data_IF_852390572250
#
_entry.id   IF_852390572250
#
_cell.length_a   1.000
_cell.length_b   1.000
_cell.length_c   1.000
_cell.angle_alpha   90.00
_cell.angle_beta   90.00
_cell.angle_gamma   90.00
#
_symmetry.space_group_name_H-M   'P 1'
#
loop_
_entity.id
_entity.type
_entity.pdbx_description
1 polymer ?
#
# COMPACT_ATOMS: atom_id res chain seq x y z
N UNK A 1 -1.93 29.98 8.30
CA UNK A 1 -1.39 29.19 7.48
C UNK A 1 0.01 28.93 7.66
N UNK A 2 0.05 28.30 8.91
CA UNK A 2 1.32 27.41 9.38
C UNK A 2 1.09 26.08 9.88
N UNK A 3 0.08 25.39 9.47
CA UNK A 3 0.04 24.04 9.81
C UNK A 3 -0.12 23.04 8.81
N UNK A 4 0.08 23.70 7.51
CA UNK A 4 0.25 22.61 6.11
C UNK A 4 1.92 22.69 5.59
N UNK A 5 2.64 23.31 5.89
CA UNK A 5 4.31 23.07 5.91
C UNK A 5 4.62 22.17 7.02
N UNK A 6 3.70 21.73 8.33
CA UNK A 6 4.50 20.64 9.32
C UNK A 6 4.29 19.23 8.52
N UNK A 7 3.68 19.08 7.68
CA UNK A 7 2.91 17.74 7.50
C UNK A 7 3.80 17.25 5.87
N UNK A 8 3.96 17.96 5.59
CA UNK A 8 5.26 17.25 4.39
C UNK A 8 6.92 16.91 4.95
N UNK A 9 6.95 17.40 6.08
CA UNK A 9 8.06 16.86 6.54
C UNK A 9 7.86 15.85 7.16
N UNK A 10 6.50 15.00 7.67
CA UNK A 10 6.11 14.07 8.33
C UNK A 10 6.67 12.80 7.15
N UNK A 11 6.42 12.92 5.80
CA UNK A 11 5.97 12.07 4.91
C UNK A 11 5.99 12.15 3.25
N UNK A 12 7.58 12.90 3.46
CA UNK A 12 7.55 13.56 1.82
C UNK A 12 8.00 12.87 1.10
N UNK A 13 8.43 11.43 0.61
CA UNK A 13 8.37 10.47 -0.43
C UNK A 13 7.02 10.03 -0.98
N UNK A 14 6.25 9.99 0.40
CA UNK A 14 5.32 9.36 -0.34
C UNK A 14 4.26 10.90 -0.70
N UNK A 15 4.27 11.98 -0.29
CA UNK A 15 3.68 13.26 -0.75
C UNK A 15 4.31 13.23 -2.35
N UNK A 16 4.96 13.31 -2.10
CA UNK A 16 5.50 13.44 -3.85
C UNK A 16 4.82 11.98 -4.35
N UNK A 17 5.11 11.08 -4.25
CA UNK A 17 4.31 10.09 -4.90
C UNK A 17 3.06 10.66 -5.23
N UNK A 18 1.70 11.13 -4.50
CA UNK A 18 1.07 11.60 -4.32
C UNK A 18 0.78 12.30 -5.87
N UNK A 19 1.71 13.61 -5.28
CA UNK A 19 1.61 14.91 -6.31
C UNK A 19 2.00 14.50 -7.88
N UNK A 20 2.86 13.05 -7.78
CA UNK A 20 3.61 12.40 -9.21
C UNK A 20 2.08 11.85 -10.17
N UNK A 21 1.26 11.08 -9.26
CA UNK A 21 0.61 10.39 -10.10
C UNK A 21 -0.93 10.46 -9.61
N UNK A 22 -1.44 11.62 -8.88
CA UNK A 22 -2.94 11.71 -8.63
C UNK A 22 -2.77 13.37 -9.23
N UNK A 23 -3.24 13.74 -10.50
CA UNK A 23 -3.62 15.32 -10.82
C UNK A 23 -4.45 15.85 -10.16
N UNK A 24 -3.94 17.01 -9.44
CA UNK A 24 -4.68 18.07 -8.66
C UNK A 24 -4.86 17.83 -6.99
N UNK A 25 -3.70 16.56 -6.73
CA UNK A 25 -4.05 16.57 -5.13
C UNK A 25 -3.82 17.09 -4.39
N UNK A 26 -3.16 18.52 -4.48
CA UNK A 26 -3.13 19.44 -3.30
C UNK A 26 -4.35 20.04 -3.07
N UNK A 27 -5.33 20.61 -4.36
CA UNK A 27 -6.76 20.88 -3.95
C UNK A 27 -7.48 19.75 -3.55
N UNK A 28 -6.80 18.24 -3.78
CA UNK A 28 -8.16 17.54 -2.72
C UNK A 28 -7.90 17.19 -1.35
N UNK A 29 -6.91 18.39 -0.79
CA UNK A 29 -6.19 17.62 0.57
C UNK A 29 -7.16 17.96 1.45
N UNK A 30 -7.70 17.30 2.16
CA UNK A 30 -8.32 17.84 3.30
C UNK A 30 -8.33 16.88 5.01
N UNK A 31 -7.60 17.78 5.47
CA UNK A 31 -7.45 17.52 6.50
C UNK A 31 -8.26 17.36 7.65
N UNK A 32 -7.68 16.28 8.83
CA UNK A 32 -8.85 15.96 10.20
C UNK A 32 -8.33 17.56 11.23
N UNK A 33 -9.73 17.35 11.77
CA UNK A 33 -9.28 18.57 12.64
C UNK A 33 -8.11 18.63 13.62
N UNK A 34 -7.66 18.86 14.64
CA UNK A 34 -6.79 18.84 15.70
C UNK A 34 -7.45 18.28 16.62
N UNK A 35 -8.73 18.41 16.76
CA UNK A 35 -9.24 17.85 18.01
C UNK A 35 -9.73 16.07 17.53
N UNK A 36 -9.97 15.87 16.07
CA UNK A 36 -10.06 14.68 16.03
C UNK A 36 -8.43 13.79 16.25
N UNK A 37 -7.69 14.62 15.81
CA UNK A 37 -6.29 14.16 15.99
C UNK A 37 -5.87 13.51 17.27
N UNK A 38 -6.42 14.33 17.93
CA UNK A 38 -5.93 14.46 19.59
C UNK A 38 -6.92 13.44 20.39
N UNK A 39 -8.22 12.94 19.29
CA UNK A 39 -9.26 12.02 20.02
C UNK A 39 -8.01 10.99 19.66
N UNK A 40 -7.67 10.26 18.51
CA UNK A 40 -6.99 9.38 18.02
C UNK A 40 -5.96 9.05 18.73
N UNK A 41 -5.10 9.92 19.21
CA UNK A 41 -4.01 9.62 19.93
C UNK A 41 -4.02 9.40 21.20
N UNK A 42 -5.34 9.84 21.99
CA UNK A 42 -6.32 9.24 23.24
C UNK A 42 -6.59 7.96 22.77
N UNK A 43 -7.17 7.22 22.00
CA UNK A 43 -7.72 6.12 21.58
C UNK A 43 -6.34 5.26 21.24
N UNK A 44 -5.06 5.69 20.91
CA UNK A 44 -4.09 5.35 20.70
C UNK A 44 -3.17 5.02 21.80
N UNK A 45 -3.63 5.55 23.39
CA UNK A 45 -2.84 5.92 24.51
C UNK A 45 -1.69 6.49 24.43
N UNK A 46 -1.51 7.54 23.63
CA UNK A 46 -0.27 8.23 22.83
C UNK A 46 0.05 8.95 22.03
N UNK A 47 1.14 9.12 21.28
CA UNK A 47 1.45 9.58 19.84
C UNK A 47 1.39 8.58 19.03
N UNK A 48 0.52 9.05 17.76
CA UNK A 48 0.58 7.77 16.42
C UNK A 48 1.45 7.91 15.84
N UNK A 49 1.59 6.34 14.66
CA UNK A 49 2.60 6.15 13.71
C UNK A 49 2.84 8.04 13.04
N UNK A 50 3.87 7.92 12.31
CA UNK A 50 4.01 9.37 11.47
C UNK A 50 3.44 9.17 10.24
N UNK A 51 3.31 8.10 10.02
CA UNK A 51 2.66 7.91 8.53
C UNK A 51 1.37 7.92 8.74
N UNK A 52 0.27 7.70 9.56
CA UNK A 52 -0.56 7.90 9.88
C UNK A 52 -1.00 9.57 10.37
N UNK A 53 -0.19 10.06 11.15
CA UNK A 53 -0.48 11.67 11.64
C UNK A 53 -0.48 12.19 10.07
N UNK A 54 0.32 11.76 9.28
CA UNK A 54 0.51 12.33 7.82
C UNK A 54 -0.37 12.41 7.30
N UNK A 55 -1.02 11.15 7.28
CA UNK A 55 -2.36 10.61 6.46
C UNK A 55 -3.75 11.83 7.22
N UNK A 56 -4.09 12.16 8.15
CA UNK A 56 -4.43 12.73 8.83
C UNK A 56 -4.88 13.84 8.62
N UNK A 57 -3.52 14.27 8.46
CA UNK A 57 -3.17 15.96 8.14
C UNK A 57 -3.08 16.35 6.96
N UNK A 58 -3.25 15.65 5.81
CA UNK A 58 -3.25 15.53 4.45
C UNK A 58 -4.61 15.26 3.99
N UNK A 59 -5.49 13.98 4.23
CA UNK A 59 -6.54 13.15 3.92
C UNK A 59 -7.17 12.85 4.82
N UNK A 60 -7.46 13.08 5.90
CA UNK A 60 -8.00 12.91 7.27
C UNK A 60 -9.89 12.93 7.20
N UNK A 61 -10.33 13.67 5.62
CA UNK A 61 -11.57 13.85 5.77
C UNK A 61 -11.72 13.24 4.00
N UNK A 62 -10.98 13.09 3.71
CA UNK A 62 -11.39 12.86 1.94
C UNK A 62 -10.06 11.65 1.20
N UNK A 63 -10.26 10.48 1.84
CA UNK A 63 -9.80 9.33 1.51
C UNK A 63 -10.09 8.79 0.48
N UNK A 64 -11.70 8.94 -0.14
CA UNK A 64 -12.01 7.58 -1.08
C UNK A 64 -12.04 7.52 -2.19
N UNK A 65 -11.26 9.09 -3.09
CA UNK A 65 -10.69 9.29 -4.33
C UNK A 65 -9.94 8.76 -5.08
N UNK A 66 -9.32 7.85 -3.66
CA UNK A 66 -7.17 7.93 -3.87
C UNK A 66 -7.52 6.03 -3.53
N UNK A 67 -8.23 5.40 -3.84
CA UNK A 67 -8.37 4.49 -4.62
C UNK A 67 -8.12 2.83 -3.35
N UNK A 68 -8.61 3.11 -2.11
CA UNK A 68 -8.44 1.42 -1.60
C UNK A 68 -10.57 1.03 -1.66
N UNK A 69 -10.75 1.45 -2.94
CA UNK A 69 -12.90 1.16 -2.85
C UNK A 69 -13.56 2.08 -1.70
N UNK A 70 -13.79 0.86 -1.15
CA UNK A 70 -14.72 1.68 0.12
C UNK A 70 -14.20 1.96 1.66
N UNK A 71 -13.07 1.58 1.54
CA UNK A 71 -11.93 1.76 2.82
C UNK A 71 -11.98 3.42 3.03
N UNK A 72 -12.25 3.45 4.38
CA UNK A 72 -12.49 5.17 4.82
C UNK A 72 -11.47 5.05 5.93
N UNK A 73 -10.64 5.83 5.74
CA UNK A 73 -9.51 6.03 6.64
C UNK A 73 -9.68 7.85 7.78
N UNK A 74 -11.17 8.26 7.31
CA UNK A 74 -11.18 9.23 7.72
C UNK A 74 -11.43 9.92 9.39
N UNK A 75 -10.46 10.59 9.91
CA UNK A 75 -10.62 10.85 11.50
C UNK A 75 -12.17 10.35 11.87
N UNK A 76 -13.05 11.28 11.50
CA UNK A 76 -14.18 11.39 11.93
C UNK A 76 -14.77 9.88 12.25
N UNK A 77 -14.79 8.74 11.45
CA UNK A 77 -15.17 7.32 11.26
C UNK A 77 -14.70 6.92 12.32
N UNK A 78 -13.16 7.11 12.58
CA UNK A 78 -12.54 6.74 13.26
C UNK A 78 -12.53 6.95 14.86
N UNK A 79 -12.88 7.81 15.21
CA UNK A 79 -13.54 8.73 16.26
C UNK A 79 -15.05 8.10 16.82
N UNK A 80 -15.42 8.14 16.22
CA UNK A 80 -17.23 7.96 16.17
C UNK A 80 -17.43 6.65 16.32
N UNK A 81 -16.80 5.52 15.32
CA UNK A 81 -16.61 4.25 15.36
C UNK A 81 -16.19 3.65 17.13
N UNK A 82 -15.23 4.32 17.43
CA UNK A 82 -14.49 3.71 18.62
C UNK A 82 -15.68 4.23 19.73
N UNK A 83 -16.07 5.57 19.59
CA UNK A 83 -16.73 6.32 20.80
C UNK A 83 -18.17 5.06 20.71
N UNK A 84 -18.52 4.61 19.87
CA UNK A 84 -19.38 3.53 19.57
C UNK A 84 -19.54 2.47 20.01
N UNK A 85 -18.04 2.06 20.10
CA UNK A 85 -17.53 0.23 19.96
C UNK A 85 -18.06 0.13 19.20
N UNK A 86 -18.25 0.33 17.80
CA UNK A 86 -18.23 -0.66 16.45
C UNK A 86 -16.90 -1.36 16.00
N UNK A 87 -15.86 -1.40 16.25
CA UNK A 87 -14.64 -2.18 16.51
C UNK A 87 -14.53 -3.03 17.29
N UNK A 88 -14.42 -4.07 16.92
CA UNK A 88 -13.89 -4.96 18.01
C UNK A 88 -12.93 -4.72 18.73
N UNK A 89 -12.55 -4.51 20.21
CA UNK A 89 -11.97 -4.78 20.77
C UNK A 89 -10.33 -5.83 20.60
N UNK A 90 -8.83 -5.19 20.82
CA UNK A 90 -7.86 -5.79 20.53
C UNK A 90 -6.64 -5.49 21.11
N UNK A 91 -6.06 -5.79 22.18
CA UNK A 91 -5.47 -5.34 22.81
C UNK A 91 -3.82 -4.47 22.02
N UNK A 92 -3.48 -3.87 22.56
CA UNK A 92 -2.07 -2.86 21.60
C UNK A 92 -2.88 -2.35 20.59
N UNK A 93 -4.10 -3.00 19.77
CA UNK A 93 -4.36 -2.73 18.27
C UNK A 93 -5.52 -1.46 18.14
N UNK A 94 -5.37 -0.66 17.24
CA UNK A 94 -6.35 0.91 16.76
C UNK A 94 -6.79 0.28 15.27
N UNK A 95 -8.41 1.08 15.47
CA UNK A 95 -8.49 0.46 14.52
C UNK A 95 -8.45 1.74 13.83
N UNK A 96 -7.89 1.86 12.61
CA UNK A 96 -7.66 2.74 11.51
C UNK A 96 -8.24 3.20 10.48
N UNK A 97 -8.85 2.08 9.66
CA UNK A 97 -9.82 2.33 8.60
C UNK A 97 -10.74 1.24 8.80
N UNK A 98 -12.02 1.98 8.72
CA UNK A 98 -13.24 1.20 8.32
C UNK A 98 -13.60 0.56 6.47
N UNK A 99 -13.82 -0.19 6.32
CA UNK A 99 -14.63 -0.54 4.76
C UNK A 99 -15.92 -0.76 4.73
N UNK A 100 -16.58 0.42 4.00
CA UNK A 100 -18.40 0.96 4.03
C UNK A 100 -18.87 -0.30 3.17
N UNK A 101 -18.13 -1.11 2.27
CA UNK A 101 -19.13 -2.15 1.38
C UNK A 101 -19.79 -3.05 2.11
N UNK A 102 -21.20 -2.48 2.17
CA UNK A 102 -21.95 -3.85 2.48
C UNK A 102 -21.97 -5.08 2.66
N UNK A 103 -21.61 -6.02 1.09
CA UNK A 103 -21.38 -7.14 1.27
C UNK A 103 -20.19 -8.02 2.11
N UNK A 104 -19.09 -7.45 2.30
CA UNK A 104 -17.83 -7.73 2.97
C UNK A 104 -17.06 -6.72 3.64
N UNK A 105 -17.64 -6.33 4.57
CA UNK A 105 -16.69 -5.72 5.58
C UNK A 105 -15.59 -5.35 6.03
N UNK A 106 -15.15 -5.20 6.25
CA UNK A 106 -13.55 -5.11 6.50
C UNK A 106 -13.01 -4.00 7.53
N UNK A 107 -11.86 -3.80 8.32
CA UNK A 107 -11.50 -3.20 9.23
C UNK A 107 -10.05 -2.89 9.22
N UNK A 108 -9.10 -2.02 8.89
CA UNK A 108 -7.25 -2.36 9.35
C UNK A 108 -7.46 -1.75 10.37
N UNK A 109 -6.54 -2.31 11.30
CA UNK A 109 -5.54 -2.22 12.39
C UNK A 109 -4.43 -1.77 12.56
N UNK A 110 -3.80 -0.82 12.96
CA UNK A 110 -2.38 -0.92 13.54
C UNK A 110 -2.34 -1.70 14.90
N UNK A 111 -1.16 -3.12 14.64
CA UNK A 111 -0.53 -3.05 15.81
C UNK A 111 0.36 -2.18 16.50
N UNK A 112 0.05 -1.19 17.60
CA UNK A 112 0.60 -0.25 18.49
C UNK A 112 1.55 -0.72 19.02
N UNK A 113 1.73 -2.01 19.82
CA UNK A 113 2.43 -2.78 20.22
C UNK A 113 3.64 -3.29 19.88
N UNK A 114 3.97 -3.37 18.99
CA UNK A 114 4.77 -3.91 17.65
C UNK A 114 4.93 -2.69 16.77
N UNK A 115 5.85 -2.00 16.84
CA UNK A 115 6.49 -0.87 16.46
C UNK A 115 7.14 -1.31 15.04
N UNK A 116 6.86 -1.23 13.94
CA UNK A 116 7.80 -1.27 12.89
C UNK A 116 8.51 0.10 11.97
N UNK A 117 9.72 0.49 12.06
CA UNK A 117 10.36 1.33 11.63
C UNK A 117 9.40 2.71 11.22
N UNK A 118 9.54 3.38 12.69
CA UNK A 118 8.81 4.56 12.63
C UNK A 118 7.30 4.54 12.52
N UNK A 119 7.04 3.64 12.34
CA UNK A 119 5.39 3.21 11.42
C UNK A 119 4.87 2.02 12.94
N UNK A 120 3.74 1.64 12.21
CA UNK A 120 3.38 0.00 12.59
C UNK A 120 2.66 -0.41 12.00
N UNK A 121 2.82 -1.97 11.98
CA UNK A 121 1.92 -3.09 11.29
C UNK A 121 0.84 -2.82 11.06
N UNK A 122 0.49 -3.16 9.89
CA UNK A 122 -1.60 -2.98 9.43
C UNK A 122 -1.79 -4.61 9.37
N UNK A 123 -2.67 -4.86 10.09
CA UNK A 123 -3.81 -6.03 10.14
C UNK A 123 -4.75 -5.79 9.63
N UNK A 124 -5.57 -6.72 8.64
CA UNK A 124 -6.80 -6.63 8.77
C UNK A 124 -8.25 -7.72 9.29
N UNK A 125 -9.04 -7.40 9.07
CA UNK A 125 -9.87 -8.11 10.52
C UNK A 125 -11.58 -8.12 9.63
N UNK A 126 -12.29 -9.03 9.65
CA UNK A 126 -13.58 -8.84 9.86
C UNK A 126 -14.41 -8.51 11.47
N UNK A 127 -15.23 -7.59 10.93
CA UNK A 127 -15.71 -7.21 12.25
C UNK A 127 -16.63 -8.97 13.08
N UNK A 128 -16.87 -9.92 12.30
CA UNK A 128 -17.64 -10.66 12.69
C UNK A 128 -16.74 -11.95 13.30
N UNK A 129 -15.47 -12.16 12.40
CA UNK A 129 -14.60 -13.58 12.61
C UNK A 129 -13.69 -13.23 13.51
N UNK A 130 -13.76 -12.40 14.69
CA UNK A 130 -12.52 -11.95 14.98
C UNK A 130 -11.03 -12.45 15.09
N UNK A 131 -10.76 -12.99 13.54
CA UNK A 131 -9.31 -12.97 13.53
C UNK A 131 -8.96 -11.57 13.09
N UNK A 132 -7.65 -11.75 13.34
CA UNK A 132 -7.01 -10.35 12.46
C UNK A 132 -5.88 -10.81 11.40
N UNK A 133 -5.33 -10.60 10.11
CA UNK A 133 -4.51 -11.24 9.69
C UNK A 133 -3.63 -10.01 9.20
N UNK A 134 -1.79 -10.33 9.41
CA UNK A 134 -1.18 -9.16 9.05
C UNK A 134 -1.66 -9.14 7.54
N UNK A 135 -0.89 -7.21 6.64
CA UNK A 135 -1.77 -7.43 5.28
C UNK A 135 -0.30 -6.79 5.01
N UNK A 136 0.36 -5.70 5.94
CA UNK A 136 1.48 -4.77 5.63
C UNK A 136 1.90 -4.44 6.53
N UNK A 137 3.43 -4.47 6.66
CA UNK A 137 4.68 -4.20 7.60
C UNK A 137 4.49 -2.58 8.32
N UNK A 138 3.89 -1.74 7.28
CA UNK A 138 3.76 -0.13 7.68
C UNK A 138 2.09 0.44 7.03
N UNK A 139 2.02 1.55 7.00
CA UNK A 139 0.78 1.86 7.11
C UNK A 139 1.40 2.53 5.48
N UNK A 140 2.31 3.20 5.41
CA UNK A 140 3.51 3.60 4.30
C UNK A 140 3.28 2.43 3.06
N UNK A 141 3.17 1.44 3.63
CA UNK A 141 3.39 0.77 2.56
C UNK A 141 2.12 0.11 1.51
N UNK A 142 1.11 -0.25 2.11
CA UNK A 142 -0.50 0.33 2.21
C UNK A 142 -0.39 1.01 1.42
N UNK A 143 -0.59 2.64 1.77
CA UNK A 143 -1.07 3.44 1.24
C UNK A 143 -0.55 3.78 -0.17
N UNK A 144 1.46 3.63 -0.66
CA UNK A 144 2.01 3.58 -1.67
C UNK A 144 1.38 2.50 -2.44
N UNK A 145 0.99 1.39 -1.73
CA UNK A 145 0.58 0.31 -3.13
C UNK A 145 -0.65 0.79 -3.96
N UNK A 146 -1.77 1.12 -2.79
CA UNK A 146 -2.86 1.61 -3.11
C UNK A 146 -2.19 2.49 -4.56
N UNK A 147 -1.83 3.60 -3.82
CA UNK A 147 -1.55 4.94 -5.16
C UNK A 147 -1.05 4.37 -6.21
N UNK A 148 0.14 3.32 -6.27
CA UNK A 148 0.61 3.20 -7.09
C UNK A 148 -0.24 2.40 -8.39
N UNK A 149 -1.11 1.45 -7.73
CA UNK A 149 -2.09 0.44 -8.10
C UNK A 149 -2.94 1.34 -9.41
N UNK A 150 -3.71 2.27 -8.73
CA UNK A 150 -4.85 2.73 -9.17
C UNK A 150 -4.80 3.84 -10.08
N UNK A 151 -3.25 4.62 -9.79
CA UNK A 151 -2.87 5.76 -10.12
C UNK A 151 -1.54 5.69 -11.43
N UNK A 152 -1.03 4.54 -11.09
CA UNK A 152 -0.01 4.38 -11.74
C UNK A 152 -0.05 3.13 -13.02
N UNK A 153 -0.62 1.80 -12.13
CA UNK A 153 -0.45 0.67 -12.95
C UNK A 153 -2.04 0.39 -13.49
N UNK A 154 -2.99 0.60 -13.37
CA UNK A 154 -4.43 1.04 -13.81
C UNK A 154 -4.40 1.86 -15.45
N UNK A 155 -3.62 2.75 -14.74
CA UNK A 155 -3.47 3.42 -15.92
C UNK A 155 -3.13 3.39 -17.38
N UNK A 156 -2.33 2.33 -17.40
CA UNK A 156 -1.55 1.92 -18.32
C UNK A 156 -1.99 1.51 -19.19
N UNK A 157 -1.72 0.84 -20.79
CA UNK A 157 -2.57 0.57 -21.41
C UNK A 157 -2.79 -0.57 -21.61
N UNK A 158 -1.41 -1.67 -21.46
CA UNK A 158 -1.71 -2.83 -21.50
C UNK A 158 -0.85 -3.27 -20.34
N UNK A 159 -1.76 -4.49 -19.61
CA UNK A 159 -1.17 -4.91 -18.61
C UNK A 159 -1.38 -6.31 -18.30
N UNK A 160 -0.53 -7.20 -17.78
CA UNK A 160 -0.09 -8.42 -17.54
C UNK A 160 0.26 -9.36 -16.23
N UNK A 161 -0.31 -10.26 -15.56
CA UNK A 161 -0.23 -10.76 -14.32
C UNK A 161 0.31 -12.17 -14.77
N UNK A 162 1.07 -12.73 -13.32
CA UNK A 162 1.66 -14.12 -13.89
C UNK A 162 2.03 -13.86 -12.00
N UNK A 163 2.78 -15.50 -12.24
CA UNK A 163 4.02 -15.60 -11.04
C UNK A 163 5.38 -15.84 -11.44
N UNK A 164 6.46 -14.93 -10.40
CA UNK A 164 7.72 -15.75 -10.88
C UNK A 164 7.78 -16.75 -9.74
N UNK A 165 8.78 -17.96 -10.48
CA UNK A 165 9.10 -19.08 -9.24
C UNK A 165 10.41 -19.60 -9.70
N UNK A 166 10.63 -19.46 -8.67
CA UNK A 166 12.41 -20.13 -8.54
C UNK A 166 12.15 -21.60 -8.02
N UNK A 167 12.60 -22.82 -9.04
CA UNK A 167 12.24 -23.95 -8.89
C UNK A 167 13.71 -24.87 -8.15
N UNK A 168 14.13 -23.98 -7.59
CA UNK A 168 15.17 -24.30 -6.70
C UNK A 168 14.64 -23.49 -5.47
N UNK A 169 14.09 -23.35 -5.33
CA UNK A 169 13.15 -22.59 -3.71
C UNK A 169 13.94 -21.60 -3.27
N UNK A 170 14.91 -21.30 -4.17
CA UNK A 170 15.77 -19.39 -3.51
C UNK A 170 14.57 -18.14 -3.67
N UNK A 171 15.27 -17.22 -3.17
CA UNK A 171 14.13 -16.28 -3.06
C UNK A 171 14.14 -15.59 -4.05
N UNK A 172 13.12 -15.31 -4.77
CA UNK A 172 13.00 -14.93 -6.09
C UNK A 172 13.55 -13.49 -6.49
N UNK A 173 13.24 -12.41 -4.91
CA UNK A 173 13.70 -11.31 -5.42
C UNK A 173 15.16 -10.60 -5.03
N UNK A 174 15.93 -12.06 -4.51
CA UNK A 174 17.51 -11.57 -4.46
C UNK A 174 17.81 -11.65 -6.17
N UNK A 175 17.27 -12.04 -6.89
CA UNK A 175 17.51 -12.31 -8.82
C UNK A 175 16.72 -10.85 -9.29
N UNK A 176 15.26 -11.01 -8.74
CA UNK A 176 14.88 -9.85 -9.38
C UNK A 176 15.48 -8.26 -9.25
N UNK A 177 15.34 -8.23 -7.98
CA UNK A 177 16.04 -6.40 -8.08
C UNK A 177 16.59 -6.49 -8.53
N UNK A 178 18.34 -6.64 -8.49
CA UNK A 178 19.60 -6.47 -9.32
C UNK A 178 18.90 -5.97 -10.93
N UNK A 179 18.36 -7.27 -11.35
CA UNK A 179 18.08 -6.75 -12.91
C UNK A 179 16.97 -5.83 -13.03
N UNK A 180 16.13 -5.85 -11.85
CA UNK A 180 15.13 -4.33 -12.06
C UNK A 180 16.49 -2.94 -12.04
N UNK A 181 17.02 -3.08 -11.06
CA UNK A 181 18.14 -1.87 -11.24
C UNK A 181 18.56 -1.76 -12.68
N UNK A 182 19.29 -2.92 -13.27
CA UNK A 182 19.61 -2.68 -14.60
C UNK A 182 19.17 -2.14 -15.64
N UNK A 183 17.67 -2.89 -15.34
CA UNK A 183 16.55 -2.54 -16.56
C UNK A 183 16.02 -0.94 -15.93
N UNK A 184 16.65 -0.23 -14.98
CA UNK A 184 16.35 1.09 -14.82
C UNK A 184 15.03 1.96 -13.77
N UNK A 185 14.72 0.52 -13.89
CA UNK A 185 13.57 0.17 -12.39
C UNK A 185 14.06 1.37 -11.43
N UNK A 186 13.24 2.06 -10.37
CA UNK A 186 13.39 2.77 -9.27
C UNK A 186 12.07 2.31 -8.04
N UNK A 187 12.31 2.09 -7.14
CA UNK A 187 11.29 2.02 -6.12
C UNK A 187 10.92 3.65 -5.83
N UNK A 188 9.26 3.47 -6.39
CA UNK A 188 8.46 4.93 -6.25
C UNK A 188 8.57 5.76 -4.58
N UNK A 189 8.76 4.50 -3.82
CA UNK A 189 9.14 4.84 -2.36
C UNK A 189 9.78 3.64 -1.85
N UNK A 190 10.25 4.27 -0.30
CA UNK A 190 10.91 3.31 0.50
C UNK A 190 10.03 2.11 1.15
N UNK A 191 9.69 0.98 0.02
CA UNK A 191 9.30 -0.38 0.19
C UNK A 191 9.38 -1.22 1.38
N UNK A 192 8.02 -1.80 1.40
CA UNK A 192 8.06 -2.95 2.80
C UNK A 192 8.66 -4.00 2.13
N UNK A 193 8.82 -5.51 2.41
CA UNK A 193 8.99 -7.16 1.68
C UNK A 193 8.11 -7.30 1.72
N UNK A 194 7.07 -6.77 1.47
CA UNK A 194 5.34 -7.21 1.47
C UNK A 194 4.87 -6.60 0.09
N UNK A 195 5.25 -5.31 -0.34
CA UNK A 195 5.02 -4.52 -1.41
C UNK A 195 6.28 -3.92 -1.85
N UNK A 196 5.87 -4.85 -3.32
CA UNK A 196 7.29 -4.65 -4.19
C UNK A 196 6.60 -3.64 -5.17
N UNK A 197 7.27 -2.28 -5.41
CA UNK A 197 6.78 -1.26 -6.48
C UNK A 197 7.76 -0.76 -7.18
N UNK A 198 8.13 -0.67 -7.95
CA UNK A 198 8.81 -0.32 -9.53
C UNK A 198 8.35 0.06 -10.70
N UNK A 199 9.30 1.58 -11.00
CA UNK A 199 8.68 2.03 -12.30
C UNK A 199 10.07 2.67 -12.78
N UNK A 200 10.29 2.11 -13.81
CA UNK A 200 11.45 2.96 -14.80
C UNK A 200 10.99 4.02 -16.26
N UNK A 201 9.20 4.75 -15.39
CA UNK A 201 8.94 5.69 -16.45
C UNK A 201 8.02 5.32 -17.51
N UNK A 202 8.56 3.63 -17.76
CA UNK A 202 7.14 3.67 -19.24
C UNK A 202 7.11 1.87 -18.78
N UNK A 203 7.32 1.37 -17.64
CA UNK A 203 6.83 0.52 -17.62
C UNK A 203 6.90 0.07 -15.50
N UNK A 204 5.25 -0.19 -15.07
CA UNK A 204 5.79 0.02 -13.64
C UNK A 204 5.28 -2.11 -13.18
N UNK A 205 5.81 -2.28 -12.73
CA UNK A 205 5.69 -3.52 -11.63
C UNK A 205 4.93 -3.14 -10.27
N UNK A 206 4.27 -4.04 -10.61
CA UNK A 206 3.98 -4.26 -8.34
C UNK A 206 3.94 -5.48 -8.73
N UNK A 207 4.34 -6.03 -6.97
CA UNK A 207 4.19 -7.33 -6.90
C UNK A 207 3.55 -7.26 -4.81
N UNK A 208 2.44 -8.38 -4.47
CA UNK A 208 2.15 -8.33 -3.16
C UNK A 208 2.46 -9.77 -2.64
N UNK A 209 3.05 -9.69 -1.58
CA UNK A 209 3.31 -10.69 -0.63
C UNK A 209 2.17 -11.12 0.46
N UNK A 210 1.67 -12.21 0.72
CA UNK A 210 0.90 -12.30 2.02
C UNK A 210 1.98 -12.56 3.59
N UNK A 211 1.67 -11.81 4.34
CA UNK A 211 3.19 -12.30 5.53
C UNK A 211 3.02 -13.56 5.92
N UNK A 212 1.28 -14.03 5.98
CA UNK A 212 1.35 -15.52 6.63
C UNK A 212 2.11 -16.71 5.81
N UNK A 213 2.12 -16.46 4.28
CA UNK A 213 2.31 -17.34 3.60
C UNK A 213 3.95 -16.70 2.27
N UNK A 214 4.85 -16.82 3.01
CA UNK A 214 5.66 -15.82 2.95
C UNK A 214 6.75 -17.01 2.23
N UNK A 215 5.88 -17.60 0.86
CA UNK A 215 6.63 -18.99 -0.22
C UNK A 215 7.40 -17.98 -1.18
N UNK A 216 8.93 -17.19 -0.63
CA UNK A 216 10.11 -16.56 -1.31
C UNK A 216 10.41 -16.71 -2.42
N UNK A 217 9.65 -18.14 -2.79
CA UNK A 217 10.34 -19.00 -4.18
C UNK A 217 8.95 -18.63 -4.89
N UNK A 218 8.18 -17.83 -4.96
CA UNK A 218 6.90 -17.68 -5.44
C UNK A 218 6.66 -16.13 -5.50
N UNK A 219 6.88 -15.25 -6.53
CA UNK A 219 6.28 -13.83 -6.46
C UNK A 219 5.34 -13.67 -7.11
N UNK A 220 3.78 -13.34 -6.95
CA UNK A 220 2.71 -13.05 -7.92
C UNK A 220 3.09 -11.60 -8.12
N UNK A 221 2.97 -11.31 -9.54
CA UNK A 221 3.18 -9.91 -10.22
C UNK A 221 2.27 -9.36 -10.98
N UNK A 222 2.12 -8.02 -11.16
CA UNK A 222 1.54 -7.40 -12.43
C UNK A 222 2.19 -6.50 -12.26
N UNK A 223 2.41 -6.59 -13.98
CA UNK A 223 3.39 -5.40 -14.81
C UNK A 223 2.50 -4.55 -16.02
N UNK A 224 2.42 -3.55 -15.92
CA UNK A 224 1.54 -2.43 -16.80
C UNK A 224 3.03 -1.68 -17.38
N UNK A 225 2.16 -1.23 -18.67
CA UNK A 225 2.97 -0.59 -19.83
C UNK A 225 2.35 -0.11 -21.25
N UNK A 226 2.60 0.77 -21.86
CA UNK A 226 2.55 1.08 -22.88
C UNK A 226 1.88 0.29 -24.10
N UNK A 227 2.61 -1.00 -24.71
CA UNK A 227 1.93 -1.95 -25.49
C UNK A 227 2.73 -3.35 -24.82
N UNK A 228 2.18 -4.36 -25.31
CA UNK A 228 2.24 -5.85 -25.13
C UNK A 228 3.74 -6.13 -25.64
N UNK A 229 4.68 -5.40 -26.16
CA UNK A 229 6.14 -5.43 -26.76
C UNK A 229 6.51 -5.12 -25.81
N UNK A 230 6.63 -4.02 -25.27
CA UNK A 230 7.13 -3.19 -24.03
C UNK A 230 7.15 -4.23 -22.77
N UNK A 231 5.87 -5.08 -22.77
CA UNK A 231 6.12 -6.15 -21.79
C UNK A 231 6.70 -7.34 -21.64
N UNK A 232 6.55 -7.63 -23.21
CA UNK A 232 7.30 -8.87 -23.55
C UNK A 232 8.79 -9.16 -23.45
N UNK A 233 9.50 -7.57 -23.81
CA UNK A 233 10.89 -7.33 -23.52
C UNK A 233 11.51 -7.29 -22.19
N UNK A 234 10.77 -6.77 -21.09
CA UNK A 234 11.00 -7.23 -19.95
C UNK A 234 11.11 -7.80 -19.39
N UNK A 235 9.88 -8.93 -19.23
CA UNK A 235 9.41 -10.55 -19.02
C UNK A 235 11.00 -11.65 -19.74
N UNK A 236 10.64 -11.01 -20.95
CA UNK A 236 12.35 -11.68 -21.97
C UNK A 236 13.51 -11.63 -21.18
N UNK A 237 13.90 -10.57 -20.86
CA UNK A 237 15.07 -10.13 -19.90
C UNK A 237 14.84 -10.54 -18.94
N UNK A 238 13.95 -10.91 -17.94
CA UNK A 238 14.01 -11.60 -17.26
C UNK A 238 14.06 -13.04 -17.47
N UNK A 239 13.49 -13.81 -18.11
CA UNK A 239 13.55 -15.03 -18.61
C UNK A 239 14.59 -15.48 -19.14
N UNK A 240 15.90 -14.55 -19.54
CA UNK A 240 17.16 -14.76 -20.95
C UNK A 240 18.39 -14.76 -19.14
N UNK A 241 18.03 -13.61 -18.50
CA UNK A 241 19.03 -13.13 -17.59
C UNK A 241 18.81 -13.60 -16.20
N UNK A 242 17.96 -14.56 -15.89
CA UNK A 242 18.06 -15.42 -14.74
C UNK A 242 17.33 -16.77 -14.93
N UNK A 243 17.35 -17.90 -13.87
CA UNK A 243 16.64 -18.97 -13.97
C UNK A 243 15.00 -19.06 -13.46
N UNK A 244 14.46 -18.09 -13.32
CA UNK A 244 13.19 -17.90 -13.02
C UNK A 244 11.90 -18.10 -13.94
N UNK A 245 11.56 -19.05 -13.49
CA UNK A 245 10.20 -19.74 -14.77
C UNK A 245 8.86 -18.70 -14.57
N UNK A 246 7.95 -18.19 -15.37
CA UNK A 246 7.30 -17.72 -15.44
C UNK A 246 5.89 -18.14 -15.51
N UNK A 247 5.19 -18.72 -14.61
CA UNK A 247 3.77 -19.23 -14.57
C UNK A 247 2.69 -18.40 -14.36
N UNK A 248 1.03 -19.02 -14.65
CA UNK A 248 0.18 -18.68 -14.77
C UNK A 248 0.13 -16.92 -15.49
N UNK A 249 0.92 -16.65 -16.49
CA UNK A 249 0.94 -15.63 -17.45
C UNK A 249 -0.36 -15.13 -18.35
N UNK A 250 -1.53 -14.22 -17.70
CA UNK A 250 -2.30 -13.49 -17.95
C UNK A 250 -2.27 -12.33 -18.52
N UNK A 251 -2.90 -12.17 -19.70
CA UNK A 251 -3.02 -10.34 -20.26
C UNK A 251 -4.14 -10.05 -20.38
N UNK A 252 -4.09 -8.88 -20.30
CA UNK A 252 -5.19 -7.98 -20.12
C UNK A 252 -4.47 -7.01 -20.93
N UNK A 253 -5.76 -6.86 -22.19
CA UNK A 253 -5.54 -5.60 -22.91
C UNK A 253 -7.24 -4.77 -22.81
N UNK A 254 -7.31 -3.80 -22.60
CA UNK A 254 -8.70 -3.06 -22.95
C UNK A 254 -9.78 -3.37 -24.03
#
# INVERSE_FOLDING_TARGET
MSSLEDASNLEPELEELFLRWVPDMTSRWASASGQDIAAIERLAGGEIPRCYRWLLRRLGRGWAELGYGSLDFSARTIVDGHSRGLFPPCEGMMCIANDTAEWQPQLRYYDLAHPAKDDAPVFAGWPDEGGLSSEFQTLRELIGAAVFKNHRLQMLPVRCEGVFVDEDKGDVLDVLIPLFEELGFQPPIPGGPLSLLYDNGMVAFSSYRRPHRLMVHLVPFVLGGPSMSALRKVLGSVSTSTHLVIKRLSWNSP
#
